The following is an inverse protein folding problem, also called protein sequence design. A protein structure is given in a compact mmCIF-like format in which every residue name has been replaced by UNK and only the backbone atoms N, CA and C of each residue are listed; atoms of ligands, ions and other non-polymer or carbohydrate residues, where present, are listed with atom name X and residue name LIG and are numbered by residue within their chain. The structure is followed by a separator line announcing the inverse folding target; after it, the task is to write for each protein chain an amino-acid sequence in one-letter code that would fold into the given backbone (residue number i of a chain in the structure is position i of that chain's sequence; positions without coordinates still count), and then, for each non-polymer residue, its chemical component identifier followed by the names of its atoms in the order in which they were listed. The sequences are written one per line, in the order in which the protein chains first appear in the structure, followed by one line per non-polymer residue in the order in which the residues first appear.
data_IF_373106598895
#
_entry.id   IF_373106598895
#
_cell.length_a   1.000
_cell.length_b   1.000
_cell.length_c   1.000
_cell.angle_alpha   90.00
_cell.angle_beta   90.00
_cell.angle_gamma   90.00
#
_symmetry.space_group_name_H-M   'P 1'
#
loop_
_entity.id
_entity.type
_entity.pdbx_description
1 polymer ?
#
# COMPACT_ATOMS: atom_id res chain seq x y z
N UNK A 1 -8.64 -4.04 -21.11
CA UNK A 1 -7.68 -3.01 -20.11
C UNK A 1 -8.61 -2.12 -19.46
N UNK A 2 -8.65 -2.03 -18.17
CA UNK A 2 -9.17 -1.06 -17.05
C UNK A 2 -8.84 0.26 -17.44
N UNK A 3 -10.04 1.24 -17.86
CA UNK A 3 -9.78 2.69 -17.75
C UNK A 3 -11.04 3.10 -16.71
N UNK A 4 -10.04 4.03 -16.37
CA UNK A 4 -11.75 4.87 -15.35
C UNK A 4 -11.16 6.81 -15.72
N UNK A 5 -12.66 6.50 -16.70
CA UNK A 5 -13.05 8.14 -16.98
C UNK A 5 -11.59 8.44 -18.09
N UNK A 6 -11.17 7.60 -18.59
CA UNK A 6 -10.07 8.57 -19.92
C UNK A 6 -8.66 8.40 -18.66
N UNK A 7 -8.52 8.44 -17.40
CA UNK A 7 -7.00 8.29 -16.95
C UNK A 7 -6.45 6.86 -17.24
N UNK A 8 -5.05 7.10 -16.86
CA UNK A 8 -4.19 5.61 -17.19
C UNK A 8 -4.97 5.25 -15.70
N UNK A 9 -4.87 3.74 -15.84
CA UNK A 9 -5.24 2.42 -14.72
C UNK A 9 -3.83 2.56 -13.92
N UNK A 10 -2.57 3.17 -14.46
CA UNK A 10 -1.16 3.27 -13.25
C UNK A 10 -1.47 4.48 -12.45
N UNK A 11 -2.45 5.52 -12.84
CA UNK A 11 -2.78 6.20 -11.53
C UNK A 11 -3.87 6.05 -10.63
N UNK A 12 -4.57 5.06 -11.02
CA UNK A 12 -5.37 4.24 -9.68
C UNK A 12 -5.01 3.97 -8.86
N UNK A 13 -5.13 4.14 -7.43
CA UNK A 13 -5.03 3.82 -6.20
C UNK A 13 -5.59 3.12 -5.43
N UNK A 14 -6.20 1.36 -5.16
CA UNK A 14 -6.68 1.21 -4.36
C UNK A 14 -6.26 0.97 -2.89
N UNK A 15 -6.98 1.72 -1.71
CA UNK A 15 -6.76 1.96 -0.49
C UNK A 15 -7.49 1.05 0.22
N UNK A 16 -6.43 0.11 0.92
CA UNK A 16 -6.89 -1.10 1.35
C UNK A 16 -8.32 -2.11 0.66
N UNK A 17 -7.61 -2.46 -0.22
CA UNK A 17 -8.16 -3.42 -1.26
C UNK A 17 -9.43 -4.99 -0.65
N UNK A 18 -10.42 -5.06 -0.51
CA UNK A 18 -11.22 -5.94 -0.02
C UNK A 18 -12.09 -6.28 -0.65
N UNK A 19 -11.86 -6.08 -2.24
CA UNK A 19 -12.71 -6.55 -3.25
C UNK A 19 -12.68 -8.62 -3.26
N UNK A 20 -12.80 -9.11 -4.27
CA UNK A 20 -12.47 -10.66 -4.83
C UNK A 20 -11.45 -10.87 -5.18
N UNK A 21 -10.72 -12.09 -5.23
CA UNK A 21 -9.71 -12.19 -5.82
C UNK A 21 -9.66 -12.17 -7.34
N UNK A 22 -10.08 -12.32 -8.07
CA UNK A 22 -10.69 -12.25 -9.15
C UNK A 22 -10.52 -10.21 -9.62
N UNK A 23 -11.18 -9.68 -8.97
CA UNK A 23 -10.96 -7.99 -8.83
C UNK A 23 -9.55 -7.70 -8.42
N UNK A 24 -8.97 -8.43 -7.53
CA UNK A 24 -7.91 -7.97 -7.02
C UNK A 24 -6.67 -8.58 -8.30
N UNK A 25 -6.59 -9.29 -9.07
CA UNK A 25 -6.02 -10.51 -10.03
C UNK A 25 -6.22 -9.32 -11.51
N UNK A 26 -7.59 -8.86 -11.47
CA UNK A 26 -7.83 -7.66 -12.84
C UNK A 26 -7.05 -6.44 -12.50
N UNK A 27 -7.49 -5.56 -11.20
CA UNK A 27 -6.73 -4.85 -10.68
C UNK A 27 -4.73 -4.27 -10.83
N UNK A 28 -4.62 -5.88 -10.60
CA UNK A 28 -2.93 -5.59 -10.28
C UNK A 28 -2.70 -5.98 -11.83
N UNK A 29 -3.22 -6.91 -12.69
CA UNK A 29 -2.92 -7.12 -14.07
C UNK A 29 -2.98 -6.04 -14.74
N UNK A 30 -3.74 -4.73 -14.32
CA UNK A 30 -4.14 -3.52 -15.11
C UNK A 30 -3.07 -2.65 -14.64
N UNK A 31 -2.37 -3.01 -13.80
CA UNK A 31 -1.24 -1.67 -13.07
C UNK A 31 -1.50 -1.43 -12.40
N UNK A 32 -2.43 -1.09 -11.49
CA UNK A 32 -3.37 -0.30 -10.50
C UNK A 32 -2.06 -0.41 -9.34
N UNK A 33 -2.21 0.22 -8.31
CA UNK A 33 -1.23 0.89 -7.13
C UNK A 33 -2.25 0.10 -6.22
N UNK A 34 -1.50 0.10 -4.87
CA UNK A 34 -2.51 -0.49 -4.08
C UNK A 34 -1.67 -0.37 -2.82
N UNK A 35 -2.56 0.29 -1.56
CA UNK A 35 -1.98 1.14 -0.59
C UNK A 35 -3.08 0.07 0.50
N UNK A 36 -1.56 -0.21 1.17
CA UNK A 36 -1.82 -0.91 2.65
C UNK A 36 -1.70 -0.37 3.70
N UNK A 37 -2.29 -0.81 5.19
CA UNK A 37 -2.49 -0.58 6.23
C UNK A 37 -2.23 -1.40 6.73
N UNK A 38 -1.99 -1.53 8.54
CA UNK A 38 -1.69 -2.47 9.52
C UNK A 38 -3.21 -3.70 9.58
N UNK A 39 -4.22 -2.96 9.47
CA UNK A 39 -5.45 -3.47 9.41
C UNK A 39 -6.00 -4.86 8.61
N UNK A 40 -5.60 -4.32 7.48
CA UNK A 40 -5.42 -5.23 6.33
C UNK A 40 -4.44 -6.12 6.79
N UNK A 41 -3.81 -6.25 6.84
CA UNK A 41 -2.57 -7.27 7.86
C UNK A 41 -2.86 -7.90 8.70
N UNK A 42 -4.31 -7.06 9.53
CA UNK A 42 -4.83 -8.09 10.13
C UNK A 42 -5.50 -9.76 10.27
N UNK A 43 -5.84 -9.56 8.68
CA UNK A 43 -6.62 -10.81 8.13
C UNK A 43 -5.83 -11.40 7.17
N UNK A 44 -6.17 -13.11 7.21
CA UNK A 44 -5.19 -13.80 6.30
C UNK A 44 -5.30 -13.47 4.80
N UNK A 45 -6.86 -12.96 4.48
CA UNK A 45 -7.30 -12.56 3.08
C UNK A 45 -6.27 -11.35 2.55
N UNK A 46 -6.17 -10.25 4.02
CA UNK A 46 -5.30 -9.18 3.51
C UNK A 46 -3.94 -9.26 3.64
N UNK A 47 -3.56 -10.11 3.77
CA UNK A 47 -2.07 -10.78 4.22
C UNK A 47 -2.00 -11.29 2.67
N UNK A 48 -2.44 -11.75 2.52
CA UNK A 48 -2.49 -12.80 0.96
C UNK A 48 -2.44 -11.85 -0.21
N UNK A 49 -3.34 -10.79 -0.26
CA UNK A 49 -3.30 -9.53 -1.19
C UNK A 49 -1.93 -8.85 -1.01
N UNK A 50 -1.26 -8.01 -0.02
CA UNK A 50 -0.40 -7.46 0.63
C UNK A 50 0.81 -8.59 -0.17
N UNK A 51 1.01 -9.86 0.24
CA UNK A 51 1.90 -10.78 -0.60
C UNK A 51 1.92 -10.47 -2.11
N UNK A 52 1.03 -11.14 -2.66
CA UNK A 52 0.73 -10.44 -4.12
C UNK A 52 1.24 -8.98 -4.84
N UNK A 53 1.34 -7.96 -3.81
CA UNK A 53 0.92 -6.70 -4.91
C UNK A 53 2.54 -6.94 -5.25
N UNK A 54 2.75 -6.33 -6.84
CA UNK A 54 3.70 -6.07 -6.84
C UNK A 54 5.02 -4.96 -6.14
N UNK A 55 5.93 -5.13 -6.14
CA UNK A 55 6.82 -3.82 -5.41
C UNK A 55 6.68 -2.56 -5.69
N UNK A 56 6.63 -2.97 -7.30
CA UNK A 56 6.04 -1.16 -8.20
C UNK A 56 4.88 -0.61 -8.18
N UNK A 57 4.13 -1.08 -7.44
CA UNK A 57 2.75 -0.56 -7.32
C UNK A 57 2.27 -0.73 -5.61
N UNK A 58 3.28 -1.15 -4.99
CA UNK A 58 3.09 -0.97 -3.41
C UNK A 58 2.88 0.74 -2.94
N UNK A 59 1.51 1.01 -1.94
CA UNK A 59 1.78 2.19 -1.29
C UNK A 59 1.56 1.86 0.12
N UNK A 60 1.90 2.58 1.16
CA UNK A 60 1.57 2.42 2.53
C UNK A 60 0.83 3.40 3.27
N UNK A 61 -0.26 2.96 3.82
CA UNK A 61 -1.21 4.05 4.31
C UNK A 61 -1.79 3.90 6.15
N UNK A 62 -1.66 4.98 7.41
CA UNK A 62 -2.24 4.93 7.96
C UNK A 62 -3.47 5.02 8.34
N UNK A 63 -4.50 3.81 8.89
CA UNK A 63 -5.83 4.11 8.74
C UNK A 63 -6.46 4.94 10.51
N UNK A 64 -5.69 4.83 11.39
CA UNK A 64 -5.59 5.71 12.71
C UNK A 64 -5.81 7.54 12.08
N UNK A 65 -7.27 7.54 12.89
CA UNK A 65 -7.56 8.70 13.63
C UNK A 65 -6.45 9.42 13.89
N UNK A 66 -5.63 10.41 13.63
CA UNK A 66 -4.52 11.18 14.35
C UNK A 66 -5.48 12.18 14.84
N UNK A 67 -5.35 12.27 15.71
CA UNK A 67 -5.51 13.24 16.44
C UNK A 67 -4.60 14.76 16.16
N UNK A 68 -5.30 15.65 16.03
CA UNK A 68 -4.40 17.08 15.19
C UNK A 68 -3.54 17.80 16.21
N UNK A 69 -2.35 17.22 15.50
CA UNK A 69 -0.99 18.13 16.18
C UNK A 69 -0.64 17.98 17.45
N UNK A 70 -0.78 16.76 17.95
CA UNK A 70 0.16 16.40 18.65
C UNK A 70 1.29 15.23 18.70
N UNK A 71 2.15 15.33 19.04
CA UNK A 71 3.52 15.11 18.81
C UNK A 71 3.98 13.35 18.76
N UNK A 72 2.71 13.03 19.64
CA UNK A 72 2.74 11.54 19.94
C UNK A 72 1.71 10.95 18.92
N UNK A 73 1.03 11.59 18.13
CA UNK A 73 0.14 11.41 17.02
C UNK A 73 1.12 10.79 15.79
N UNK A 74 1.72 11.56 15.89
CA UNK A 74 2.98 11.91 14.64
C UNK A 74 3.69 10.64 14.82
N UNK A 75 3.96 10.41 16.27
CA UNK A 75 5.53 9.30 16.12
C UNK A 75 4.41 7.93 15.79
N UNK A 76 2.91 7.84 16.53
CA UNK A 76 2.10 6.47 16.04
C UNK A 76 2.27 6.44 14.76
N UNK A 77 1.95 7.38 13.88
CA UNK A 77 1.77 7.18 12.73
C UNK A 77 2.90 6.56 11.88
N UNK A 78 4.21 7.04 12.53
CA UNK A 78 5.34 6.62 11.89
C UNK A 78 5.86 5.19 12.16
N UNK A 79 5.51 5.10 13.59
CA UNK A 79 5.15 3.31 13.87
C UNK A 79 4.33 2.52 13.38
N UNK A 80 3.56 2.96 12.84
CA UNK A 80 2.55 2.40 12.28
C UNK A 80 2.88 1.80 11.07
N UNK A 81 3.81 3.17 10.23
CA UNK A 81 4.04 2.57 9.04
C UNK A 81 5.56 1.79 8.93
N UNK A 82 6.45 1.85 10.29
CA UNK A 82 7.26 0.99 10.20
C UNK A 82 6.62 -0.25 10.71
N UNK A 83 5.58 -0.69 11.27
CA UNK A 83 5.23 -2.37 11.44
C UNK A 83 4.36 -2.65 9.93
N UNK A 84 3.68 -1.78 9.29
CA UNK A 84 3.28 -2.13 8.50
C UNK A 84 4.49 -2.61 7.26
N UNK A 85 5.70 -1.86 7.06
CA UNK A 85 6.66 -2.20 6.31
C UNK A 85 7.06 -3.76 6.57
N UNK A 86 7.90 -3.78 7.71
CA UNK A 86 8.74 -4.76 8.52
C UNK A 86 7.77 -6.23 8.05
N UNK A 87 6.20 -5.92 8.08
CA UNK A 87 5.37 -7.00 8.13
C UNK A 87 5.15 -7.67 6.66
N UNK A 88 4.90 -6.50 5.46
CA UNK A 88 5.41 -6.67 3.94
C UNK A 88 6.51 -7.27 4.03
N UNK A 89 7.39 -6.76 4.98
CA UNK A 89 8.83 -7.36 4.34
C UNK A 89 8.66 -8.90 4.79
N UNK A 90 8.53 -9.06 5.45
CA UNK A 90 7.93 -10.64 6.01
C UNK A 90 7.74 -11.23 5.03
N UNK A 91 6.39 -11.32 4.51
CA UNK A 91 5.46 -11.76 3.82
C UNK A 91 5.68 -11.83 2.24
N UNK A 92 7.29 -10.53 1.92
CA UNK A 92 7.48 -10.57 0.57
C UNK A 92 9.00 -11.19 0.75
N UNK A 93 9.38 -11.83 1.56
CA UNK A 93 10.54 -12.01 2.32
C UNK A 93 12.23 -11.47 1.38
N UNK A 94 12.12 -10.34 2.53
CA UNK A 94 13.00 -9.27 1.61
C UNK A 94 12.83 -8.18 2.90
N UNK A 95 13.52 -7.19 2.97
CA UNK A 95 13.96 -6.27 4.23
C UNK A 95 13.07 -5.12 4.04
N UNK A 96 12.82 -4.92 5.41
CA UNK A 96 11.81 -3.81 5.63
C UNK A 96 12.67 -2.65 5.00
N UNK A 97 13.96 -2.04 4.68
CA UNK A 97 14.63 -0.79 4.16
C UNK A 97 14.05 -0.83 2.74
N UNK A 98 13.96 -2.00 2.20
CA UNK A 98 13.59 -2.44 0.70
C UNK A 98 12.17 -1.91 0.37
N UNK A 99 11.04 -2.02 1.20
CA UNK A 99 9.68 -1.87 1.50
C UNK A 99 9.49 -0.20 1.20
N UNK A 100 10.63 0.51 2.59
CA UNK A 100 10.47 1.73 2.74
C UNK A 100 11.25 2.42 0.94
N UNK A 101 12.12 1.86 0.13
CA UNK A 101 12.60 2.33 -0.44
C UNK A 101 11.91 2.46 -2.24
N UNK A 102 10.75 1.19 -1.69
CA UNK A 102 10.16 1.41 -3.26
C UNK A 102 8.68 1.93 -3.21
N UNK A 103 8.38 1.95 -1.35
CA UNK A 103 7.06 3.02 -1.41
C UNK A 103 7.61 4.36 -1.53
N UNK A 104 8.59 4.97 -1.26
CA UNK A 104 8.73 6.09 -1.92
C UNK A 104 8.55 6.56 -2.97
N UNK A 105 9.85 5.48 -3.55
CA UNK A 105 9.99 5.72 -5.43
C UNK A 105 8.53 5.75 -6.11
N UNK A 106 7.55 4.92 -5.58
CA UNK A 106 6.15 4.97 -6.20
C UNK A 106 5.35 5.74 -5.90
N UNK A 107 5.43 6.60 -4.51
CA UNK A 107 4.84 7.63 -3.97
C UNK A 107 5.44 8.58 -4.86
N UNK A 108 6.51 8.60 -5.34
CA UNK A 108 6.97 9.91 -6.17
C UNK A 108 6.24 9.47 -7.77
N UNK A 109 6.32 8.59 -8.46
CA UNK A 109 5.86 8.28 -9.62
C UNK A 109 4.45 8.60 -9.47
N UNK A 110 3.49 7.84 -8.52
CA UNK A 110 2.04 8.61 -8.96
C UNK A 110 1.76 9.80 -8.14
N UNK A 111 2.50 10.25 -7.64
CA UNK A 111 1.94 11.54 -6.96
C UNK A 111 2.53 13.13 -7.90
N UNK A 112 3.25 12.48 -8.68
CA UNK A 112 4.39 12.94 -9.10
C UNK A 112 5.21 14.41 -8.25
N UNK A 113 5.63 13.74 -7.24
CA UNK A 113 6.70 14.65 -5.86
C UNK A 113 7.97 14.85 -7.11
N UNK A 114 8.29 16.01 -6.57
CA UNK A 114 9.69 16.71 -7.45
C UNK A 114 10.48 17.04 -6.19
#
# INVERSE_FOLDING_TARGET
LLKFRGFPVSSVIFHWFSGTSNEFVRARNAGCYFSVNERMLATKRGREYARQIPLDRLLLETDAPAEPNTETSVQSLIRSLARTSMHIASLKNCDAKRIESVVLANAHSVFDLR
#
